data_IF_821100693019
#
_entry.id   IF_821100693019
#
_cell.length_a   1.000
_cell.length_b   1.000
_cell.length_c   1.000
_cell.angle_alpha   90.00
_cell.angle_beta   90.00
_cell.angle_gamma   90.00
#
_symmetry.space_group_name_H-M   'P 1'
#
loop_
_entity.id
_entity.type
_entity.pdbx_description
1 polymer ?
#
# COMPACT_ATOMS: atom_id res chain seq x y z
N UNK A 1 -2.87 -15.69 -27.52
CA UNK A 1 -2.83 -15.38 -26.39
C UNK A 1 -4.28 -14.57 -26.11
N UNK A 2 -4.62 -15.58 -25.48
CA UNK A 2 -6.83 -14.73 -25.19
C UNK A 2 -6.95 -14.54 -23.78
N UNK A 3 -7.29 -13.31 -23.52
CA UNK A 3 -7.76 -12.81 -22.03
C UNK A 3 -8.89 -13.80 -21.61
N UNK A 4 -8.84 -14.67 -20.91
CA UNK A 4 -10.18 -15.60 -20.39
C UNK A 4 -11.17 -14.28 -19.02
N UNK A 5 -10.62 -13.78 -18.19
CA UNK A 5 -11.20 -12.87 -17.17
C UNK A 5 -9.90 -11.64 -17.20
N UNK A 6 -10.79 -10.47 -16.97
CA UNK A 6 -9.96 -9.12 -17.39
C UNK A 6 -9.91 -9.15 -15.91
N UNK A 7 -10.96 -8.60 -14.94
CA UNK A 7 -10.65 -8.64 -13.23
C UNK A 7 -11.06 -9.89 -12.62
N UNK A 8 -9.59 -10.89 -12.77
CA UNK A 8 -9.90 -11.94 -11.64
C UNK A 8 -10.21 -11.32 -10.18
N UNK A 9 -8.93 -11.20 -9.74
CA UNK A 9 -8.88 -10.71 -8.14
C UNK A 9 -8.77 -9.56 -8.06
N UNK A 10 -8.88 -8.91 -6.56
CA UNK A 10 -8.32 -7.52 -5.95
C UNK A 10 -6.89 -7.96 -4.99
N UNK A 11 -5.83 -7.29 -5.34
CA UNK A 11 -4.75 -7.67 -4.89
C UNK A 11 -4.19 -6.82 -3.54
N UNK A 12 -3.77 -6.84 -2.82
CA UNK A 12 -3.24 -5.84 -1.99
C UNK A 12 -2.18 -5.33 -1.95
N UNK A 13 -1.23 -3.73 -1.72
CA UNK A 13 -0.32 -3.81 -1.93
C UNK A 13 1.14 -4.49 -1.53
N UNK A 14 0.54 -5.04 -0.19
CA UNK A 14 1.70 -6.36 0.24
C UNK A 14 1.44 -7.63 -0.12
N UNK A 15 0.44 -7.91 -0.47
CA UNK A 15 0.37 -9.29 -1.26
C UNK A 15 1.42 -8.90 -2.88
N UNK A 16 1.26 -8.03 -3.33
CA UNK A 16 1.77 -7.83 -4.21
C UNK A 16 3.64 -7.81 -4.21
N UNK A 17 4.35 -6.74 -3.23
CA UNK A 17 5.47 -6.86 -2.31
C UNK A 17 5.89 -7.95 -2.35
N UNK A 18 5.25 -8.63 -1.40
CA UNK A 18 5.51 -10.17 -0.85
C UNK A 18 5.85 -11.43 -1.88
N UNK A 19 5.16 -10.86 -3.24
CA UNK A 19 4.97 -11.52 -4.54
C UNK A 19 6.59 -11.42 -5.34
N UNK A 20 6.58 -9.74 -5.02
CA UNK A 20 8.01 -9.30 -5.77
C UNK A 20 8.97 -9.35 -5.43
N UNK A 21 9.10 -9.40 -4.07
CA UNK A 21 10.03 -10.03 -3.07
C UNK A 21 10.81 -11.25 -3.27
N UNK A 22 9.72 -12.46 -3.62
CA UNK A 22 9.90 -13.71 -3.91
C UNK A 22 10.48 -14.04 -5.48
N UNK A 23 9.74 -12.98 -6.26
CA UNK A 23 10.70 -12.55 -7.71
C UNK A 23 11.70 -12.04 -8.35
N UNK A 24 12.10 -11.40 -6.60
CA UNK A 24 13.68 -10.74 -6.93
C UNK A 24 14.53 -11.34 -6.85
N UNK A 25 15.28 -12.56 -7.85
CA UNK A 25 15.98 -13.17 -8.26
C UNK A 25 17.28 -12.72 -7.59
N UNK A 26 18.19 -13.63 -6.89
CA UNK A 26 19.46 -13.00 -5.77
C UNK A 26 20.23 -12.54 -6.85
N UNK A 27 20.53 -11.02 -7.37
CA UNK A 27 21.40 -10.42 -7.98
C UNK A 27 22.19 -10.78 -9.13
N UNK A 28 21.33 -10.77 -10.59
CA UNK A 28 22.55 -10.75 -11.42
C UNK A 28 22.60 -9.02 -11.37
N UNK A 29 23.77 -9.17 -10.65
CA UNK A 29 24.81 -8.59 -10.89
C UNK A 29 25.30 -8.46 -12.05
N UNK A 30 23.95 -7.34 -12.77
CA UNK A 30 25.21 -6.81 -13.98
C UNK A 30 26.42 -5.77 -13.85
N UNK A 31 27.08 -6.78 -13.75
CA UNK A 31 28.49 -6.11 -13.65
C UNK A 31 28.21 -5.55 -14.94
N UNK A 32 28.38 -4.12 -14.93
CA UNK A 32 28.80 -3.53 -16.15
C UNK A 32 30.01 -4.05 -16.29
N UNK A 33 30.07 -5.54 -17.40
CA UNK A 33 31.10 -5.53 -18.06
C UNK A 33 31.17 -4.35 -19.25
N UNK A 34 31.67 -3.40 -18.89
CA UNK A 34 32.44 -2.01 -20.12
C UNK A 34 33.21 -3.28 -21.14
N UNK A 35 32.49 -4.04 -21.70
CA UNK A 35 32.43 -4.31 -23.35
C UNK A 35 31.52 -5.69 -23.90
N UNK A 36 31.47 -4.98 -25.38
CA UNK A 36 30.72 -5.86 -26.19
C UNK A 36 29.23 -6.21 -26.76
N UNK A 37 29.01 -5.75 -27.47
CA UNK A 37 27.95 -6.34 -28.69
C UNK A 37 26.44 -6.72 -28.26
N UNK A 38 25.52 -6.46 -28.76
CA UNK A 38 23.82 -6.73 -29.40
C UNK A 38 23.89 -7.71 -27.81
N UNK A 39 23.35 -7.08 -27.01
CA UNK A 39 22.21 -7.92 -26.06
C UNK A 39 20.98 -8.50 -26.95
N UNK A 40 20.78 -10.14 -26.15
CA UNK A 40 20.02 -10.55 -27.07
C UNK A 40 18.71 -10.23 -26.71
N UNK A 41 17.57 -10.40 -27.41
CA UNK A 41 16.58 -9.53 -27.04
C UNK A 41 15.54 -10.29 -25.46
N UNK A 42 15.88 -11.63 -25.36
CA UNK A 42 15.50 -12.37 -24.19
C UNK A 42 16.22 -11.58 -22.98
N UNK A 43 17.91 -11.09 -23.14
CA UNK A 43 18.16 -10.16 -21.88
C UNK A 43 17.62 -8.90 -22.02
N UNK A 44 17.38 -8.16 -23.16
CA UNK A 44 16.80 -6.69 -22.82
C UNK A 44 15.34 -6.95 -22.25
N UNK A 45 14.67 -8.27 -22.50
CA UNK A 45 13.47 -8.07 -21.77
C UNK A 45 13.52 -8.64 -20.52
N UNK A 46 14.25 -9.17 -19.82
CA UNK A 46 14.51 -9.69 -18.56
C UNK A 46 15.40 -8.17 -18.06
N UNK A 47 16.03 -7.26 -18.16
CA UNK A 47 16.02 -5.90 -18.33
C UNK A 47 14.56 -5.06 -17.70
N UNK A 48 14.44 -5.07 -18.85
CA UNK A 48 12.95 -4.15 -18.69
C UNK A 48 12.09 -4.96 -17.59
N UNK A 49 11.92 -5.93 -17.27
CA UNK A 49 11.08 -7.07 -16.14
C UNK A 49 12.32 -6.86 -14.50
N UNK A 50 13.25 -6.45 -14.75
CA UNK A 50 13.84 -6.23 -13.88
C UNK A 50 13.80 -4.52 -13.14
N UNK A 51 13.80 -3.79 -14.11
CA UNK A 51 13.41 -2.60 -14.37
C UNK A 51 11.86 -2.07 -13.51
N UNK A 52 10.67 -2.76 -13.68
CA UNK A 52 9.56 -2.74 -13.38
C UNK A 52 9.71 -3.53 -11.62
N UNK A 53 9.79 -4.13 -11.55
CA UNK A 53 9.68 -4.82 -10.38
C UNK A 53 10.62 -4.07 -9.36
N UNK A 54 11.79 -3.51 -9.90
CA UNK A 54 12.61 -2.36 -8.88
C UNK A 54 11.86 -1.12 -8.57
N UNK A 55 11.01 -0.68 -9.84
CA UNK A 55 10.42 0.46 -9.25
C UNK A 55 9.55 0.21 -8.49
N UNK A 56 8.20 -0.66 -8.67
CA UNK A 56 7.05 -1.21 -8.09
C UNK A 56 7.26 -1.61 -6.61
N UNK A 57 8.84 -2.08 -6.38
CA UNK A 57 9.20 -2.44 -5.07
C UNK A 57 9.20 -1.18 -4.05
N UNK A 58 10.00 -0.42 -4.83
CA UNK A 58 10.59 0.98 -4.19
C UNK A 58 9.47 1.40 -3.82
N UNK A 59 8.67 2.13 -4.80
CA UNK A 59 7.32 2.43 -4.51
C UNK A 59 6.49 1.92 -3.36
N UNK A 60 6.38 0.67 -3.36
CA UNK A 60 5.46 0.31 -2.57
C UNK A 60 6.25 0.33 -0.99
N UNK A 61 7.68 0.07 -1.09
CA UNK A 61 8.15 0.16 0.51
C UNK A 61 8.53 1.55 0.84
N UNK A 62 7.97 2.65 0.00
CA UNK A 62 7.53 4.04 0.31
C UNK A 62 6.54 4.19 1.57
N UNK A 63 5.14 3.26 0.62
CA UNK A 63 3.87 3.53 1.21
C UNK A 63 3.82 2.89 2.48
N UNK A 64 2.32 3.58 3.02
CA UNK A 64 2.03 3.32 4.60
C UNK A 64 1.63 1.52 5.22
N UNK A 65 1.52 0.48 4.17
CA UNK A 65 1.49 -0.80 3.75
C UNK A 65 2.68 -1.72 4.51
N UNK A 66 3.91 -1.02 4.29
CA UNK A 66 5.58 -2.26 3.82
C UNK A 66 5.51 -2.90 4.82
N UNK A 67 5.08 -2.29 5.98
CA UNK A 67 5.81 -2.66 7.14
C UNK A 67 4.36 -3.88 7.57
N UNK A 68 3.64 -4.26 6.61
CA UNK A 68 2.48 -5.08 7.53
C UNK A 68 2.28 -6.20 6.66
N UNK A 69 2.05 -7.53 7.85
CA UNK A 69 2.51 -8.87 7.64
C UNK A 69 0.66 -9.42 7.20
N UNK A 70 1.18 -10.77 6.90
CA UNK A 70 -0.13 -11.89 6.67
C UNK A 70 -1.21 -11.92 8.10
N UNK A 71 -0.59 -11.77 9.09
CA UNK A 71 -1.26 -11.58 10.55
C UNK A 71 -2.08 -10.31 10.73
N UNK A 72 -1.38 -9.28 10.16
CA UNK A 72 -2.37 -7.35 11.06
C UNK A 72 -3.14 -7.29 9.40
N UNK A 73 -2.99 -8.01 8.30
CA UNK A 73 -4.36 -8.09 7.21
C UNK A 73 -5.30 -8.57 7.76
N UNK A 74 -5.05 -10.34 8.45
CA UNK A 74 -6.19 -10.94 8.31
C UNK A 74 -6.94 -10.32 9.77
N UNK A 75 -6.40 -9.77 10.68
CA UNK A 75 -6.67 -9.00 11.90
C UNK A 75 -7.38 -7.98 11.83
N UNK A 76 -6.87 -7.10 10.60
CA UNK A 76 -7.46 -6.31 10.34
C UNK A 76 -9.34 -6.31 9.15
N UNK A 77 -8.78 -7.66 8.66
CA UNK A 77 -10.27 -7.86 8.00
C UNK A 77 -11.32 -8.45 8.97
N UNK A 78 -10.91 -9.27 10.07
CA UNK A 78 -12.01 -9.57 11.03
C UNK A 78 -12.50 -8.16 11.57
N UNK A 79 -11.39 -7.43 12.14
CA UNK A 79 -12.57 -6.37 12.46
C UNK A 79 -12.71 -5.32 12.12
N UNK A 80 -12.94 -5.36 11.10
CA UNK A 80 -13.34 -4.22 10.17
C UNK A 80 -15.14 -5.22 9.75
N UNK A 81 -14.88 -6.09 9.70
CA UNK A 81 -15.98 -6.65 8.96
C UNK A 81 -17.35 -6.23 9.59
N UNK A 82 -17.78 -6.18 10.83
CA UNK A 82 -18.91 -5.54 11.53
C UNK A 82 -19.37 -4.07 10.63
N UNK A 83 -18.53 -3.49 9.69
CA UNK A 83 -18.54 -2.57 9.11
C UNK A 83 -19.10 -2.62 7.60
N UNK A 84 -20.24 -2.21 7.36
CA UNK A 84 -20.84 -2.61 5.92
C UNK A 84 -19.89 -1.57 4.85
N UNK A 85 -18.68 -2.05 4.45
CA UNK A 85 -17.77 -1.69 3.87
C UNK A 85 -17.29 -2.46 2.89
N UNK A 86 -17.45 -1.61 1.45
CA UNK A 86 -17.38 -2.52 -0.01
C UNK A 86 -15.94 -3.31 0.18
N UNK A 87 -15.43 -4.04 -0.83
CA UNK A 87 -14.24 -4.67 -1.06
C UNK A 87 -13.09 -3.86 -1.60
N UNK A 88 -13.79 -3.00 -2.35
CA UNK A 88 -12.31 -2.02 -2.91
C UNK A 88 -12.23 -1.21 -1.53
N UNK A 89 -13.38 -0.08 -0.67
CA UNK A 89 -13.13 0.16 0.22
C UNK A 89 -12.21 -0.23 1.57
N UNK A 90 -12.39 -1.88 1.72
CA UNK A 90 -11.70 -2.20 2.71
C UNK A 90 -10.07 -2.58 2.15
N UNK A 91 -9.78 -2.50 0.82
CA UNK A 91 -8.40 -2.63 0.03
C UNK A 91 -7.44 -1.02 -0.03
N UNK A 92 -8.39 -0.33 -0.10
CA UNK A 92 -7.96 1.33 -0.11
C UNK A 92 -7.46 1.56 1.74
N UNK A 93 -8.56 1.46 2.30
CA UNK A 93 -8.09 1.21 4.24
C UNK A 93 -7.06 0.91 4.08
N UNK A 94 -6.38 -0.68 3.72
CA UNK A 94 -5.74 -1.64 4.14
C UNK A 94 -3.93 -0.75 3.36
N UNK A 95 -3.96 -0.80 2.28
CA UNK A 95 -3.13 0.01 1.27
C UNK A 95 -2.76 1.35 1.89
N UNK A 96 -3.86 2.66 2.57
CA UNK A 96 -3.46 3.77 2.57
C UNK A 96 -3.35 4.53 3.90
N UNK A 97 -3.98 2.81 4.98
CA UNK A 97 -3.83 3.31 6.45
C UNK A 97 -3.88 5.08 7.08
N UNK A 98 -5.55 5.05 6.96
CA UNK A 98 -5.87 6.25 7.10
C UNK A 98 -5.21 6.76 8.29
N UNK A 99 -4.67 8.13 8.99
CA UNK A 99 -4.63 8.51 10.08
C UNK A 99 -5.70 9.48 10.55
N UNK A 100 -6.20 10.29 10.18
CA UNK A 100 -7.56 11.56 10.13
C UNK A 100 -9.00 10.62 9.68
N UNK A 101 -9.74 11.16 10.31
CA UNK A 101 -10.96 10.85 9.58
C UNK A 101 -11.29 11.87 8.20
N UNK A 102 -10.78 12.81 7.78
CA UNK A 102 -10.63 13.20 6.78
C UNK A 102 -9.84 12.29 5.35
N UNK A 103 -9.23 11.63 5.74
CA UNK A 103 -8.55 10.56 4.97
C UNK A 103 -9.98 9.45 4.94
N UNK A 104 -10.23 8.93 5.69
CA UNK A 104 -11.53 7.85 5.97
C UNK A 104 -12.55 8.67 4.68
N UNK A 105 -12.75 9.69 5.01
CA UNK A 105 -14.24 10.73 4.11
C UNK A 105 -13.64 10.75 2.74
N UNK A 106 -12.69 10.36 2.16
CA UNK A 106 -11.73 10.95 1.11
C UNK A 106 -11.55 9.07 0.41
N UNK A 107 -11.50 8.27 1.05
CA UNK A 107 -11.69 6.74 0.83
C UNK A 107 -12.66 6.14 0.65
N UNK A 108 -14.22 6.17 1.43
CA UNK A 108 -14.80 5.88 1.85
C UNK A 108 -16.33 6.91 1.16
N UNK A 109 -16.71 6.21 -0.34
CA UNK A 109 -17.89 7.00 -0.80
C UNK A 109 -19.11 7.44 0.10
N UNK A 110 -19.57 8.70 0.67
CA UNK A 110 -20.67 8.88 1.12
C UNK A 110 -20.82 8.48 2.49
N UNK A 111 -19.57 8.42 2.92
CA UNK A 111 -19.30 8.13 4.42
C UNK A 111 -19.99 8.47 5.55
N UNK A 112 -20.13 10.04 5.26
CA UNK A 112 -21.23 10.93 6.28
C UNK A 112 -22.49 10.36 6.17
N UNK A 113 -22.93 9.76 5.09
CA UNK A 113 -24.77 9.37 4.92
C UNK A 113 -24.38 7.83 5.79
N UNK A 114 -23.03 6.76 5.46
CA UNK A 114 -23.57 5.24 6.00
C UNK A 114 -22.74 5.21 7.01
N UNK A 115 -22.29 5.55 7.76
CA UNK A 115 -21.71 6.04 8.73
C UNK A 115 -21.80 7.19 9.49
N UNK A 116 -21.76 7.45 11.21
CA UNK A 116 -21.97 8.38 12.41
C UNK A 116 -21.00 8.65 12.39
N UNK A 117 -20.16 9.87 12.99
CA UNK A 117 -18.94 9.85 13.19
C UNK A 117 -18.29 9.45 14.39
N UNK A 118 -18.98 8.32 15.59
CA UNK A 118 -18.55 7.84 16.01
C UNK A 118 -17.92 6.37 15.50
N UNK A 119 -18.92 5.99 14.51
CA UNK A 119 -17.96 4.65 13.86
C UNK A 119 -16.52 5.19 12.63
N UNK A 120 -17.11 6.12 12.46
CA UNK A 120 -15.74 6.70 11.85
C UNK A 120 -15.06 6.81 12.59
N UNK A 121 -14.79 7.36 13.42
CA UNK A 121 -13.61 7.08 14.94
C UNK A 121 -13.49 6.00 15.16
N UNK A 122 -14.26 4.85 15.25
CA UNK A 122 -14.16 3.13 15.52
C UNK A 122 -13.15 2.73 14.21
N UNK A 123 -13.71 2.72 12.96
CA UNK A 123 -13.07 2.61 12.10
C UNK A 123 -11.61 2.72 11.98
N UNK A 124 -11.06 4.13 12.38
CA UNK A 124 -9.71 4.84 12.55
C UNK A 124 -9.18 3.68 13.66
N UNK A 125 -9.85 3.49 14.73
CA UNK A 125 -9.22 2.98 15.88
C UNK A 125 -8.76 1.77 15.50
N UNK A 126 -10.03 0.90 14.82
CA UNK A 126 -9.39 -0.24 14.35
C UNK A 126 -8.13 -0.63 13.13
N UNK A 127 -8.34 0.57 12.17
CA UNK A 127 -6.97 0.75 11.30
C UNK A 127 -5.84 0.95 12.40
N UNK A 128 -5.60 1.93 13.38
CA UNK A 128 -4.41 2.21 14.10
C UNK A 128 -4.19 0.57 15.16
N UNK A 129 -5.00 0.40 15.68
CA UNK A 129 -4.76 -0.98 16.58
C UNK A 129 -4.60 -2.43 15.61
N UNK A 130 -4.73 -2.78 14.44
CA UNK A 130 -4.55 -3.72 13.83
C UNK A 130 -3.40 -3.56 12.73
N UNK A 131 -3.16 -2.40 11.96
CA UNK A 131 -1.66 -2.35 10.90
C UNK A 131 -1.25 -2.01 11.36
N UNK A 132 0.12 -1.63 11.62
CA UNK A 132 1.33 -1.49 11.95
C UNK A 132 1.07 0.01 11.52
N UNK A 133 2.67 0.91 12.38
CA UNK A 133 2.88 2.17 11.35
C UNK A 133 3.93 2.13 10.18
N UNK A 134 3.51 2.98 9.34
CA UNK A 134 3.86 3.25 8.43
C UNK A 134 5.67 3.04 8.13
N UNK A 135 6.58 3.36 7.44
CA UNK A 135 8.13 3.65 7.22
C UNK A 135 8.28 4.66 7.95
N UNK A 136 7.45 5.78 7.81
CA UNK A 136 7.57 7.13 7.59
C UNK A 136 7.13 7.94 9.24
N UNK A 137 6.41 6.98 9.89
CA UNK A 137 5.39 7.25 11.14
C UNK A 137 6.44 7.96 12.42
N UNK A 138 7.69 7.63 12.37
CA UNK A 138 8.64 8.30 13.45
C UNK A 138 8.85 10.00 13.35
N UNK A 139 8.55 10.50 11.95
CA UNK A 139 8.95 11.63 12.16
C UNK A 139 8.27 12.96 11.73
N UNK A 140 7.33 13.14 12.00
CA UNK A 140 5.98 13.98 12.41
C UNK A 140 5.71 14.79 13.44
N UNK A 141 6.67 15.52 14.21
CA UNK A 141 5.54 15.99 15.80
C UNK A 141 4.37 16.69 15.22
N UNK A 142 3.72 16.86 15.89
CA UNK A 142 2.19 17.30 15.27
C UNK A 142 2.14 18.94 15.54
N UNK A 143 1.93 19.42 14.41
CA UNK A 143 2.22 20.97 14.18
C UNK A 143 1.06 21.27 14.78
N UNK A 144 1.41 21.85 16.16
CA UNK A 144 0.80 22.64 17.12
C UNK A 144 0.20 24.16 16.47
N UNK A 145 -0.75 24.63 16.10
CA UNK A 145 -0.61 25.82 15.13
C UNK A 145 -0.70 26.58 16.23
N UNK A 146 -0.16 27.29 16.86
CA UNK A 146 -0.09 28.27 17.85
C UNK A 146 -0.82 29.70 16.77
N UNK A 147 -2.01 30.20 17.03
CA UNK A 147 -2.64 31.10 16.50
C UNK A 147 -1.84 32.87 17.32
N UNK A 148 -1.12 33.50 16.70
CA UNK A 148 -0.61 34.31 17.87
C UNK A 148 -1.20 35.28 17.12
N UNK A 149 -2.08 35.59 17.34
CA UNK A 149 -2.90 37.32 17.03
C UNK A 149 -2.51 38.55 17.47
N UNK A 150 -1.66 39.08 16.78
CA UNK A 150 -0.88 40.46 16.63
C UNK A 150 -2.29 41.55 16.61
N UNK A 151 -2.44 42.13 17.26
CA UNK A 151 -3.24 43.39 17.23
C UNK A 151 -2.12 44.44 16.90
#
# INVERSE_FOLDING_TARGET
MEVIKDNAALLSNIEVLTLLDSMKRPKYSVQMNEMKEQLSEKEKSLQRFNTIVYETVKYIEEMPCATQTPESVKNFLKAIAPYSLTKAEKLQLLNMRPTSLVEIQLLIEESEERFNEDQMNEILRVVSATLPPGPEADSKPSSEVDYEENG
#
